data_IF_011466948481
#
_entry.id   IF_011466948481
#
_cell.length_a   1.000
_cell.length_b   1.000
_cell.length_c   1.000
_cell.angle_alpha   90.00
_cell.angle_beta   90.00
_cell.angle_gamma   90.00
#
_symmetry.space_group_name_H-M   'P 1'
#
loop_
_entity.id
_entity.type
_entity.pdbx_description
1 polymer ?
#
# COMPACT_ATOMS: atom_id res chain seq x y z
N UNK A 1 -21.49 -9.88 3.04
CA UNK A 1 -20.68 -11.02 2.42
C UNK A 1 -19.70 -10.09 1.50
N UNK A 2 -18.56 -9.29 1.62
CA UNK A 2 -18.14 -8.89 0.64
C UNK A 2 -17.27 -9.82 -0.02
N UNK A 3 -17.25 -9.33 -1.73
CA UNK A 3 -17.43 -10.36 -2.66
C UNK A 3 -15.91 -10.89 -2.85
N UNK A 4 -15.53 -11.91 -2.87
CA UNK A 4 -13.64 -12.33 -3.40
C UNK A 4 -13.57 -11.62 -4.29
N UNK A 5 -14.35 -11.18 -5.07
CA UNK A 5 -13.50 -10.07 -6.56
C UNK A 5 -13.41 -8.66 -5.63
N UNK A 6 -14.21 -8.61 -4.87
CA UNK A 6 -13.95 -7.32 -3.92
C UNK A 6 -12.65 -6.84 -4.08
N UNK A 7 -11.87 -7.65 -3.11
CA UNK A 7 -10.79 -7.79 -2.41
C UNK A 7 -10.06 -7.88 -3.50
N UNK A 8 -9.77 -8.79 -4.42
CA UNK A 8 -8.70 -8.23 -5.83
C UNK A 8 -9.24 -6.94 -6.24
N UNK A 9 -10.63 -6.57 -6.84
CA UNK A 9 -10.06 -5.24 -7.34
C UNK A 9 -9.43 -3.83 -6.41
N UNK A 10 -9.70 -4.16 -5.07
CA UNK A 10 -9.09 -2.96 -4.44
C UNK A 10 -8.04 -2.98 -3.98
N UNK A 11 -7.12 -4.37 -4.25
CA UNK A 11 -6.31 -4.78 -4.25
C UNK A 11 -5.15 -4.62 -5.73
N UNK A 12 -6.07 -4.31 -6.34
CA UNK A 12 -5.47 -3.90 -7.53
C UNK A 12 -5.43 -2.48 -8.32
N UNK A 13 -6.39 -1.57 -7.31
CA UNK A 13 -6.35 -0.36 -7.07
C UNK A 13 -5.35 0.11 -6.05
N UNK A 14 -5.00 -0.39 -5.18
CA UNK A 14 -4.28 -0.24 -3.95
C UNK A 14 -2.28 0.05 -4.40
N UNK A 15 -2.16 -1.36 -5.89
CA UNK A 15 -1.09 -1.49 -6.30
C UNK A 15 -0.82 -0.63 -7.45
N UNK A 16 -1.80 0.22 -8.35
CA UNK A 16 -2.13 1.23 -8.90
C UNK A 16 -1.37 2.36 -8.45
N UNK A 17 -2.02 2.34 -7.09
CA UNK A 17 -1.81 3.46 -5.93
C UNK A 17 -0.25 3.81 -5.34
N UNK A 18 0.40 2.73 -5.19
CA UNK A 18 1.67 2.10 -4.81
C UNK A 18 2.54 2.59 -5.87
N UNK A 19 2.43 2.32 -7.52
CA UNK A 19 3.04 2.29 -8.30
C UNK A 19 3.15 4.01 -8.32
N UNK A 20 1.92 4.99 -8.52
CA UNK A 20 2.26 6.02 -8.74
C UNK A 20 3.19 6.86 -7.35
N UNK A 21 2.67 6.41 -6.23
CA UNK A 21 3.98 6.79 -5.50
C UNK A 21 5.13 6.46 -5.18
N UNK A 22 5.78 5.66 -5.91
CA UNK A 22 6.66 4.95 -6.10
C UNK A 22 7.40 5.34 -7.01
N UNK A 23 6.30 5.76 -8.24
CA UNK A 23 6.90 5.92 -9.52
C UNK A 23 7.11 4.93 -10.29
N UNK A 24 6.56 4.60 -11.82
CA UNK A 24 6.83 3.46 -12.82
C UNK A 24 8.04 3.02 -12.76
N UNK A 25 9.16 3.83 -12.66
CA UNK A 25 11.00 3.66 -12.88
C UNK A 25 11.13 3.20 -12.09
N UNK A 26 10.58 2.89 -10.74
CA UNK A 26 11.85 1.91 -10.17
C UNK A 26 12.22 0.99 -10.34
N UNK A 27 13.29 0.66 -10.89
CA UNK A 27 13.68 -0.81 -10.79
C UNK A 27 13.39 -1.73 -9.96
N UNK A 28 12.63 -2.45 -10.18
CA UNK A 28 11.90 -3.60 -9.68
C UNK A 28 13.10 -4.23 -8.99
N UNK A 29 13.22 -4.60 -8.05
CA UNK A 29 14.75 -5.49 -7.37
C UNK A 29 14.41 -6.05 -5.86
N UNK A 30 15.26 -6.07 -4.48
CA UNK A 30 14.96 -6.74 -3.71
C UNK A 30 15.44 -5.03 -2.64
N UNK A 31 14.32 -4.17 -2.69
CA UNK A 31 14.27 -3.02 -1.92
C UNK A 31 13.80 -3.25 -0.80
N UNK A 32 14.78 -3.85 -0.06
CA UNK A 32 14.77 -3.61 1.55
C UNK A 32 14.50 -2.48 1.88
N UNK A 33 12.95 -1.39 1.72
CA UNK A 33 12.88 0.00 2.52
C UNK A 33 12.45 -0.51 3.91
N UNK A 34 13.90 -0.10 4.52
CA UNK A 34 13.91 -0.55 5.74
C UNK A 34 13.37 0.80 6.62
N UNK A 35 12.40 1.08 7.16
CA UNK A 35 11.63 1.96 7.60
C UNK A 35 11.84 1.75 9.50
N UNK A 36 12.83 2.50 9.42
CA UNK A 36 12.87 2.79 11.12
C UNK A 36 12.21 3.49 11.73
N UNK A 37 11.19 3.09 12.70
CA UNK A 37 10.12 3.14 13.57
C UNK A 37 9.09 2.89 13.00
N UNK A 38 8.38 2.08 12.25
CA UNK A 38 7.62 1.56 11.92
C UNK A 38 6.93 0.88 12.89
N UNK A 39 7.71 0.40 13.79
CA UNK A 39 6.59 -0.65 15.00
C UNK A 39 6.31 -0.01 15.66
N UNK A 40 6.24 2.15 15.76
CA UNK A 40 5.98 3.12 16.94
C UNK A 40 4.99 3.64 15.53
N UNK A 41 4.88 3.67 14.75
CA UNK A 41 3.46 3.80 13.86
C UNK A 41 2.55 3.48 13.99
N UNK A 42 1.25 3.97 13.46
CA UNK A 42 -0.05 4.07 13.50
C UNK A 42 -0.76 2.29 12.68
N UNK A 43 -1.29 1.81 13.34
CA UNK A 43 -1.67 0.23 12.34
C UNK A 43 -1.36 0.96 10.34
N UNK A 44 -2.32 1.41 10.50
CA UNK A 44 -2.64 2.28 8.82
C UNK A 44 -1.42 2.48 8.32
N UNK A 45 -0.42 3.40 8.78
CA UNK A 45 1.09 3.76 8.54
C UNK A 45 1.90 2.58 8.52
N UNK A 46 1.90 1.37 9.22
CA UNK A 46 2.29 0.58 9.14
C UNK A 46 1.94 -0.65 8.10
N UNK A 47 0.60 -0.64 7.87
CA UNK A 47 0.25 -1.75 6.79
C UNK A 47 0.79 -0.64 5.38
N UNK A 48 0.43 1.04 5.25
CA UNK A 48 0.90 1.20 3.93
C UNK A 48 2.33 0.93 3.67
N UNK A 49 3.64 1.44 4.89
CA UNK A 49 5.18 0.87 4.09
C UNK A 49 4.91 -0.54 3.84
N UNK A 50 4.44 -1.45 4.36
CA UNK A 50 4.56 -3.63 4.59
C UNK A 50 3.97 -3.47 3.14
N UNK A 51 2.41 -2.25 2.68
CA UNK A 51 1.94 -2.57 1.69
C UNK A 51 2.64 -2.38 0.17
N UNK A 52 3.51 -0.68 0.33
CA UNK A 52 4.54 -0.75 -1.14
C UNK A 52 5.82 -1.37 -0.73
N UNK A 53 6.13 -1.62 0.79
CA UNK A 53 7.46 -2.96 0.20
C UNK A 53 7.00 -4.27 -0.82
N UNK A 54 5.68 -4.48 -0.76
CA UNK A 54 5.42 -5.61 -1.13
C UNK A 54 5.15 -5.58 -2.76
N UNK A 55 4.50 -3.96 -3.21
CA UNK A 55 4.60 -3.68 -4.41
C UNK A 55 6.36 -3.44 -5.02
N UNK A 56 7.58 -2.77 -4.45
CA UNK A 56 8.61 -3.00 -4.54
C UNK A 56 9.85 -3.73 -4.70
N UNK A 57 8.67 -5.16 -4.45
CA UNK A 57 9.40 -6.40 -4.54
C UNK A 57 8.22 -7.56 -5.48
N UNK A 58 7.32 -6.73 -5.69
CA UNK A 58 6.18 -7.47 -6.74
C UNK A 58 6.04 -8.70 -6.30
N UNK A 59 5.87 -8.60 -4.74
CA UNK A 59 5.10 -9.86 -4.08
C UNK A 59 3.09 -9.44 -3.98
N UNK A 60 2.68 -9.72 -5.18
CA UNK A 60 1.55 -9.71 -4.86
C UNK A 60 0.70 -10.83 -3.83
N UNK A 61 1.55 -12.09 -3.57
CA UNK A 61 1.28 -12.98 -2.24
C UNK A 61 0.97 -12.14 -0.93
N UNK A 62 2.09 -11.49 -0.81
CA UNK A 62 1.98 -10.53 0.63
C UNK A 62 1.30 -9.62 0.53
N UNK A 63 1.27 -8.34 -0.19
CA UNK A 63 -0.17 -7.84 -0.46
C UNK A 63 -1.50 -8.12 -0.25
N UNK A 64 -1.91 -9.22 -0.90
CA UNK A 64 -3.43 -9.99 -0.72
C UNK A 64 -3.65 -10.53 0.50
N UNK A 65 -2.10 -10.71 1.24
CA UNK A 65 -2.39 -11.44 2.87
C UNK A 65 -2.63 -10.01 3.54
N UNK A 66 -2.01 -8.88 3.71
CA UNK A 66 -1.70 -7.75 4.07
C UNK A 66 -3.44 -7.08 3.94
N UNK A 67 -3.86 -7.81 2.74
CA UNK A 67 -5.55 -7.04 3.01
C UNK A 67 -6.58 -8.15 3.27
N UNK A 68 -6.38 -9.11 3.54
CA UNK A 68 -7.10 -9.93 3.95
C UNK A 68 -6.60 -9.96 5.39
N UNK A 69 -5.58 -9.51 5.99
CA UNK A 69 -5.41 -9.29 7.52
C UNK A 69 -6.14 -8.11 8.03
N UNK A 70 -6.32 -7.04 7.13
CA UNK A 70 -6.59 -5.75 7.28
C UNK A 70 -8.53 -5.93 7.36
N UNK A 71 -8.77 -6.52 6.74
CA UNK A 71 -10.11 -7.22 6.16
C UNK A 71 -10.68 -8.14 7.76
N UNK A 72 -10.23 -8.60 8.28
CA UNK A 72 -10.70 -9.51 9.23
C UNK A 72 -10.33 -8.64 10.50
N UNK A 73 -9.72 -7.55 10.61
CA UNK A 73 -8.76 -6.61 11.82
C UNK A 73 -10.43 -5.65 11.62
N UNK A 74 -11.16 -5.23 10.43
CA UNK A 74 -12.04 -4.47 10.48
C UNK A 74 -11.79 -3.19 10.05
N UNK A 75 -10.09 -3.10 9.48
CA UNK A 75 -9.12 -1.74 9.54
C UNK A 75 -9.17 -1.64 8.11
N UNK A 76 -9.91 -2.18 6.91
CA UNK A 76 -9.76 -2.06 5.78
C UNK A 76 -9.66 -1.10 5.24
N UNK A 77 -10.79 -0.44 5.58
CA UNK A 77 -11.14 1.29 5.17
C UNK A 77 -10.54 2.66 5.30
N UNK A 78 -10.02 2.11 6.83
CA UNK A 78 -9.00 3.21 7.80
C UNK A 78 -7.42 3.17 6.76
N UNK A 79 -7.04 2.13 6.15
CA UNK A 79 -5.25 1.95 5.79
C UNK A 79 -6.06 2.14 4.15
N UNK A 80 -7.40 1.89 3.78
CA UNK A 80 -7.26 1.89 1.97
C UNK A 80 -7.24 3.65 1.75
N UNK A 81 -7.42 4.42 3.13
CA UNK A 81 -8.39 6.00 3.12
C UNK A 81 -6.56 6.67 3.57
N UNK A 82 -5.57 5.77 4.50
CA UNK A 82 -4.32 6.21 5.12
C UNK A 82 -3.53 6.23 3.37
N UNK A 83 -3.66 5.52 2.60
CA UNK A 83 -3.27 5.23 1.29
C UNK A 83 -3.28 5.99 0.51
N UNK A 84 -4.46 5.81 0.25
CA UNK A 84 -4.83 7.15 -0.28
C UNK A 84 -4.14 8.78 -0.39
N UNK A 85 -4.77 9.12 0.71
CA UNK A 85 -4.06 10.47 2.02
C UNK A 85 -2.27 10.42 1.05
N UNK A 86 -2.23 9.07 1.46
CA UNK A 86 -0.62 9.45 0.73
C UNK A 86 0.09 9.76 -0.18
N UNK A 87 -0.67 8.89 -1.01
CA UNK A 87 -0.80 9.00 -2.64
C UNK A 87 -0.81 10.15 -2.95
N UNK A 88 -1.81 10.70 -2.76
CA UNK A 88 -2.56 12.40 -2.95
C UNK A 88 -1.11 13.49 -2.34
N UNK A 89 -0.91 12.80 -1.19
CA UNK A 89 0.21 14.02 -0.67
C UNK A 89 1.57 13.89 -1.60
N UNK A 90 1.89 13.30 -2.30
CA UNK A 90 2.84 12.67 -2.60
C UNK A 90 2.63 13.37 -4.87
N UNK A 91 1.64 12.95 -5.13
CA UNK A 91 1.06 13.46 -6.32
C UNK A 91 1.25 15.26 -5.97
N UNK A 92 0.27 15.70 -4.97
CA UNK A 92 0.52 17.52 -5.28
C UNK A 92 1.94 17.86 -4.77
N UNK A 93 3.16 17.03 -4.04
CA UNK A 93 4.33 17.38 -4.11
C UNK A 93 4.90 17.27 -5.03
N UNK A 94 4.82 16.59 -6.17
CA UNK A 94 5.57 16.04 -7.54
C UNK A 94 4.49 17.08 -8.49
N UNK A 95 3.46 17.55 -8.82
CA UNK A 95 2.67 18.44 -9.44
C UNK A 95 3.18 20.06 -9.80
N UNK A 96 3.57 20.48 -8.36
CA UNK A 96 4.10 21.89 -8.49
C UNK A 96 5.43 22.19 -8.82
N UNK A 97 5.73 21.74 -9.40
CA UNK A 97 7.38 21.62 -10.74
C UNK A 97 6.58 22.78 -11.62
#
# INVERSE_FOLDING_TARGET
MVHRGGVEAACELAWGLAATMIGEGLAKGPWRLDFPDIEQAAYDARWVARFLSAYANADLSTATALFRAAQVDGKLEQCLLMLAGSAVATIRKHGCA
#
